data_IF_519022618481
#
_entry.id   IF_519022618481
#
_cell.length_a   1.000
_cell.length_b   1.000
_cell.length_c   1.000
_cell.angle_alpha   90.00
_cell.angle_beta   90.00
_cell.angle_gamma   90.00
#
_symmetry.space_group_name_H-M   'P 1'
#
loop_
_entity.id
_entity.type
_entity.pdbx_description
1 polymer ?
2 non-polymer ?
3 non-polymer ?
4 non-polymer ?
5 water ?
#
# COMPACT_ATOMS: atom_id res chain seq x y z
N UNK A 19 -24.29 21.36 12.77
CA UNK A 19 -23.41 20.49 12.00
C UNK A 19 -24.15 19.69 10.95
N UNK A 20 -23.56 19.52 9.75
CA UNK A 20 -24.18 18.76 8.67
C UNK A 20 -24.14 17.26 8.96
N UNK A 21 -25.09 16.53 8.38
CA UNK A 21 -25.17 15.07 8.46
C UNK A 21 -25.10 14.51 7.02
N UNK A 22 -24.58 13.28 6.89
CA UNK A 22 -24.47 12.56 5.62
C UNK A 22 -24.88 11.12 5.91
N UNK A 23 -25.98 10.63 5.32
CA UNK A 23 -26.41 9.23 5.44
C UNK A 23 -26.50 8.78 6.92
N UNK A 24 -27.17 9.58 7.75
CA UNK A 24 -27.36 9.24 9.15
C UNK A 24 -26.11 9.31 10.02
N UNK A 25 -25.04 9.97 9.53
CA UNK A 25 -23.82 10.19 10.29
C UNK A 25 -23.59 11.69 10.37
N UNK A 26 -23.37 12.24 11.57
CA UNK A 26 -22.82 13.61 11.68
C UNK A 26 -21.45 13.69 11.00
N UNK A 27 -21.26 14.73 10.17
CA UNK A 27 -20.02 14.95 9.47
C UNK A 27 -19.71 16.44 9.62
N UNK A 28 -19.08 16.77 10.74
CA UNK A 28 -19.11 18.12 11.28
C UNK A 28 -17.77 18.78 11.07
N UNK A 29 -17.63 19.44 9.96
CA UNK A 29 -16.31 19.88 9.47
C UNK A 29 -16.24 21.38 9.37
N UNK A 30 -16.77 22.03 10.41
CA UNK A 30 -16.74 23.48 10.56
C UNK A 30 -17.36 24.18 9.38
N UNK A 31 -17.41 25.50 9.45
CA UNK A 31 -17.84 26.27 8.29
C UNK A 31 -16.86 26.32 7.11
N UNK A 32 -15.58 25.96 7.29
CA UNK A 32 -14.61 25.97 6.17
C UNK A 32 -15.08 25.03 5.04
N UNK A 33 -15.59 23.86 5.38
CA UNK A 33 -15.92 22.82 4.40
C UNK A 33 -17.44 22.60 4.33
N UNK A 34 -18.03 22.84 3.14
CA UNK A 34 -19.49 22.82 2.98
C UNK A 34 -19.93 21.96 1.80
N UNK A 35 -21.20 21.52 1.81
CA UNK A 35 -21.84 20.85 0.68
C UNK A 35 -21.29 19.42 0.52
N UNK A 36 -21.65 18.55 1.47
CA UNK A 36 -21.00 17.24 1.60
C UNK A 36 -21.74 16.17 0.77
N UNK A 37 -20.96 15.38 0.01
CA UNK A 37 -21.47 14.21 -0.70
C UNK A 37 -20.61 12.98 -0.36
N UNK A 38 -21.27 11.86 -0.05
CA UNK A 38 -20.62 10.58 0.30
C UNK A 38 -19.61 10.09 -0.77
N UNK A 39 -18.56 9.36 -0.36
CA UNK A 39 -17.61 8.70 -1.28
C UNK A 39 -17.45 7.20 -0.96
N UNK A 40 -17.17 6.86 0.29
CA UNK A 40 -16.98 5.47 0.68
C UNK A 40 -16.52 5.30 2.11
N UNK A 45 -14.27 4.87 9.43
CA UNK A 45 -15.31 5.88 9.29
C UNK A 45 -15.49 6.47 7.90
N UNK A 46 -16.47 7.35 7.76
CA UNK A 46 -16.95 7.88 6.46
C UNK A 46 -15.96 8.80 5.70
N UNK A 47 -15.89 8.68 4.35
CA UNK A 47 -15.22 9.63 3.46
C UNK A 47 -16.29 10.43 2.71
N UNK A 48 -16.18 11.76 2.69
CA UNK A 48 -17.02 12.64 1.92
C UNK A 48 -16.15 13.58 1.10
N UNK A 49 -16.69 14.03 -0.02
CA UNK A 49 -16.18 15.22 -0.69
C UNK A 49 -16.86 16.42 -0.04
N UNK A 50 -16.21 17.58 -0.13
CA UNK A 50 -16.73 18.81 0.42
C UNK A 50 -16.07 19.98 -0.27
N UNK A 51 -16.75 21.12 -0.34
CA UNK A 51 -16.15 22.32 -0.88
C UNK A 51 -15.31 23.01 0.19
N UNK A 52 -14.01 23.22 -0.08
CA UNK A 52 -13.14 24.01 0.78
C UNK A 52 -13.34 25.47 0.42
N UNK A 53 -13.93 26.26 1.33
CA UNK A 53 -14.24 27.66 1.01
C UNK A 53 -13.03 28.59 1.01
N UNK A 54 -11.93 28.18 1.66
CA UNK A 54 -10.68 28.93 1.60
C UNK A 54 -10.00 28.72 0.21
N UNK A 55 -9.53 27.51 -0.12
CA UNK A 55 -8.78 27.27 -1.36
C UNK A 55 -9.68 27.19 -2.60
N UNK A 56 -10.99 27.01 -2.41
CA UNK A 56 -11.99 27.13 -3.47
C UNK A 56 -11.85 25.98 -4.45
N UNK A 57 -11.82 24.76 -3.87
CA UNK A 57 -11.74 23.45 -4.55
C UNK A 57 -12.51 22.42 -3.73
N UNK A 58 -13.06 21.38 -4.34
CA UNK A 58 -13.56 20.26 -3.56
C UNK A 58 -12.35 19.45 -3.06
N UNK A 59 -12.47 18.96 -1.81
CA UNK A 59 -11.46 18.20 -1.10
C UNK A 59 -12.08 16.89 -0.66
N UNK A 60 -11.26 15.92 -0.25
CA UNK A 60 -11.75 14.71 0.39
C UNK A 60 -11.56 14.89 1.89
N UNK A 61 -12.50 14.39 2.68
CA UNK A 61 -12.41 14.40 4.13
C UNK A 61 -12.82 13.07 4.62
N UNK A 62 -11.99 12.42 5.43
CA UNK A 62 -12.41 11.22 6.15
C UNK A 62 -12.53 11.44 7.67
N UNK A 63 -13.61 10.88 8.26
CA UNK A 63 -13.95 10.92 9.66
C UNK A 63 -13.38 9.68 10.30
N UNK A 64 -12.59 9.85 11.36
CA UNK A 64 -12.15 8.78 12.21
C UNK A 64 -12.84 8.99 13.57
N UNK A 65 -13.53 7.97 14.08
CA UNK A 65 -14.17 7.98 15.40
C UNK A 65 -13.49 6.99 16.35
N UNK A 71 -10.66 3.08 22.66
CA UNK A 71 -11.39 4.11 21.89
C UNK A 71 -10.77 4.25 20.47
N UNK A 72 -9.46 4.70 20.39
CA UNK A 72 -8.71 5.02 19.18
C UNK A 72 -7.75 3.92 18.76
N UNK A 73 -7.09 4.09 17.59
CA UNK A 73 -6.31 3.05 16.98
C UNK A 73 -4.92 3.55 16.71
N UNK A 74 -3.92 2.69 17.02
CA UNK A 74 -2.50 2.78 16.61
C UNK A 74 -2.37 3.15 15.14
N UNK A 75 -3.25 2.63 14.29
CA UNK A 75 -3.14 2.82 12.86
C UNK A 75 -3.34 4.31 12.50
N UNK A 76 -4.32 5.00 13.19
CA UNK A 76 -4.60 6.40 12.97
C UNK A 76 -3.35 7.22 13.21
N UNK A 77 -2.71 7.03 14.34
CA UNK A 77 -1.53 7.78 14.70
C UNK A 77 -0.39 7.49 13.75
N UNK A 78 -0.17 6.20 13.44
CA UNK A 78 0.90 5.77 12.52
C UNK A 78 0.79 6.52 11.21
N UNK A 79 -0.44 6.52 10.64
CA UNK A 79 -0.68 7.20 9.38
C UNK A 79 -0.44 8.71 9.43
N UNK A 80 -0.90 9.36 10.51
CA UNK A 80 -0.80 10.82 10.58
C UNK A 80 0.66 11.20 10.64
N UNK A 81 1.44 10.55 11.51
CA UNK A 81 2.86 10.87 11.64
C UNK A 81 3.58 10.69 10.26
N UNK A 82 3.32 9.54 9.60
CA UNK A 82 3.94 9.30 8.29
C UNK A 82 3.55 10.34 7.25
N UNK A 83 2.29 10.56 7.03
CA UNK A 83 1.81 11.46 5.98
C UNK A 83 2.13 12.92 6.21
N UNK A 84 2.20 13.37 7.46
CA UNK A 84 2.66 14.72 7.74
C UNK A 84 4.16 14.83 7.50
N UNK A 85 4.94 13.74 7.69
CA UNK A 85 6.37 13.79 7.46
C UNK A 85 6.67 13.69 5.97
N UNK A 86 5.93 12.88 5.23
CA UNK A 86 6.19 12.70 3.81
C UNK A 86 5.74 13.87 2.98
N UNK A 87 6.55 14.19 1.93
CA UNK A 87 6.16 15.16 0.94
C UNK A 87 6.61 14.64 -0.43
N UNK A 88 5.66 14.16 -1.26
CA UNK A 88 5.96 13.58 -2.56
C UNK A 88 4.75 13.60 -3.47
N UNK A 89 4.96 13.83 -4.76
CA UNK A 89 3.86 13.97 -5.74
C UNK A 89 3.00 12.72 -5.84
N UNK A 90 3.58 11.48 -5.58
CA UNK A 90 2.87 10.22 -5.71
C UNK A 90 2.44 9.63 -4.39
N UNK A 91 2.38 10.47 -3.32
CA UNK A 91 1.95 10.09 -2.00
C UNK A 91 0.91 11.10 -1.54
N UNK A 92 -0.26 10.61 -1.11
CA UNK A 92 -1.32 11.51 -0.65
C UNK A 92 -0.80 12.34 0.57
N UNK A 93 -1.15 13.61 0.58
CA UNK A 93 -0.78 14.46 1.70
C UNK A 93 -1.92 14.60 2.69
N UNK A 94 -1.66 15.24 3.82
CA UNK A 94 -2.74 15.80 4.63
C UNK A 94 -2.71 17.33 4.51
N UNK A 95 -3.81 17.94 4.08
CA UNK A 95 -3.97 19.38 3.92
C UNK A 95 -4.46 20.05 5.19
N UNK A 96 -5.23 19.33 5.99
CA UNK A 96 -5.84 19.90 7.21
C UNK A 96 -6.33 18.74 8.10
N UNK A 97 -6.41 18.96 9.43
CA UNK A 97 -6.99 18.01 10.33
C UNK A 97 -7.92 18.80 11.26
N UNK A 98 -9.16 18.33 11.42
CA UNK A 98 -10.16 19.00 12.21
C UNK A 98 -10.44 18.15 13.42
N UNK A 99 -10.34 18.80 14.59
CA UNK A 99 -10.69 18.15 15.82
C UNK A 99 -11.09 19.26 16.85
N UNK A 100 -11.67 18.84 17.96
CA UNK A 100 -12.05 19.77 19.04
C UNK A 100 -10.79 20.40 19.69
N UNK A 101 -10.93 21.60 20.31
CA UNK A 101 -9.75 22.26 20.87
C UNK A 101 -9.08 21.60 22.07
N UNK A 102 -9.72 20.65 22.73
CA UNK A 102 -9.19 20.02 23.94
C UNK A 102 -9.34 18.53 23.87
N UNK A 103 -8.48 17.78 24.60
CA UNK A 103 -8.57 16.31 24.65
C UNK A 103 -9.92 15.86 25.13
N UNK A 104 -10.45 16.52 26.15
CA UNK A 104 -11.71 16.16 26.76
C UNK A 104 -12.85 16.23 25.74
N UNK A 105 -12.83 17.23 24.85
CA UNK A 105 -13.91 17.39 23.89
C UNK A 105 -13.66 16.64 22.57
N UNK A 106 -12.44 16.11 22.35
CA UNK A 106 -12.10 15.50 21.08
C UNK A 106 -12.74 14.16 21.05
N UNK A 107 -13.58 13.89 20.05
CA UNK A 107 -14.09 12.52 19.83
C UNK A 107 -13.72 12.13 18.40
N UNK A 108 -14.25 12.81 17.42
CA UNK A 108 -13.92 12.54 16.01
C UNK A 108 -12.68 13.36 15.56
N UNK A 109 -11.91 12.81 14.64
CA UNK A 109 -10.84 13.49 13.94
C UNK A 109 -11.22 13.47 12.46
N UNK A 110 -11.14 14.61 11.80
CA UNK A 110 -11.33 14.67 10.34
C UNK A 110 -10.03 15.00 9.63
N UNK A 111 -9.67 14.18 8.63
CA UNK A 111 -8.43 14.37 7.87
C UNK A 111 -8.81 14.83 6.51
N UNK A 112 -8.28 15.96 6.09
CA UNK A 112 -8.61 16.61 4.84
C UNK A 112 -7.45 16.38 3.85
N UNK A 113 -7.79 15.90 2.67
CA UNK A 113 -6.80 15.53 1.66
C UNK A 113 -7.28 15.98 0.29
N UNK A 114 -6.37 15.98 -0.72
CA UNK A 114 -6.76 16.29 -2.11
C UNK A 114 -7.88 15.33 -2.54
N UNK A 115 -8.87 15.87 -3.23
CA UNK A 115 -9.92 15.06 -3.80
C UNK A 115 -9.28 14.33 -4.99
N UNK A 116 -9.57 13.05 -5.09
CA UNK A 116 -9.04 12.26 -6.18
C UNK A 116 -10.30 11.60 -6.79
N UNK A 117 -10.58 11.85 -8.09
CA UNK A 117 -11.75 11.33 -8.84
C UNK A 117 -12.03 9.87 -8.55
N UNK A 118 -10.98 9.01 -8.54
CA UNK A 118 -11.19 7.57 -8.51
C UNK A 118 -9.95 6.85 -7.83
N UNK A 119 -9.95 5.54 -7.85
CA UNK A 119 -8.83 4.73 -7.44
C UNK A 119 -8.65 3.59 -8.43
N UNK A 120 -7.53 2.86 -8.33
CA UNK A 120 -7.26 1.82 -9.30
C UNK A 120 -8.23 0.64 -9.16
N UNK A 121 -8.79 0.38 -7.98
CA UNK A 121 -9.72 -0.71 -7.79
C UNK A 121 -11.00 -0.42 -8.65
N UNK A 122 -11.58 0.76 -8.49
CA UNK A 122 -12.75 1.24 -9.24
C UNK A 122 -12.47 1.31 -10.71
N UNK A 123 -11.28 1.81 -11.07
CA UNK A 123 -10.89 1.92 -12.45
C UNK A 123 -10.80 0.52 -13.10
N UNK A 124 -10.20 -0.46 -12.43
CA UNK A 124 -10.06 -1.81 -13.00
C UNK A 124 -11.39 -2.58 -13.09
N UNK A 125 -12.36 -2.23 -12.26
CA UNK A 125 -13.66 -2.90 -12.31
C UNK A 125 -14.41 -2.47 -13.60
N UNK A 126 -14.13 -1.25 -14.17
CA UNK A 126 -14.92 -0.64 -15.24
C UNK A 126 -14.13 -0.38 -16.55
N UNK A 127 -12.77 -0.30 -16.52
CA UNK A 127 -12.02 0.20 -17.66
C UNK A 127 -10.88 -0.69 -18.07
N UNK A 128 -10.74 -0.88 -19.37
CA UNK A 128 -9.56 -1.48 -19.98
C UNK A 128 -8.45 -0.41 -20.00
N UNK A 129 -7.25 -0.78 -19.54
CA UNK A 129 -6.13 0.15 -19.55
C UNK A 129 -5.34 -0.10 -20.79
N UNK A 130 -4.96 0.97 -21.53
CA UNK A 130 -3.98 0.86 -22.57
C UNK A 130 -2.62 0.49 -21.95
N UNK A 131 -1.72 -0.11 -22.75
CA UNK A 131 -0.35 -0.31 -22.31
C UNK A 131 0.29 1.00 -21.86
N UNK A 132 -0.03 2.15 -22.51
CA UNK A 132 0.54 3.42 -22.08
C UNK A 132 0.09 3.79 -20.67
N UNK A 133 -1.18 3.52 -20.34
CA UNK A 133 -1.70 3.85 -19.01
C UNK A 133 -1.06 2.91 -17.98
N UNK A 134 -0.92 1.62 -18.29
CA UNK A 134 -0.36 0.61 -17.37
C UNK A 134 1.11 1.06 -17.03
N UNK A 135 1.86 1.39 -18.04
CA UNK A 135 3.22 1.89 -17.93
C UNK A 135 3.35 3.13 -17.04
N UNK A 136 2.56 4.14 -17.33
CA UNK A 136 2.51 5.36 -16.54
C UNK A 136 2.07 5.09 -15.08
N UNK A 137 1.00 4.31 -14.85
CA UNK A 137 0.60 3.98 -13.47
C UNK A 137 1.72 3.26 -12.72
N UNK A 138 2.31 2.23 -13.33
CA UNK A 138 3.40 1.50 -12.72
C UNK A 138 4.58 2.41 -12.36
N UNK A 139 4.94 3.33 -13.28
CA UNK A 139 6.01 4.27 -13.04
C UNK A 139 5.74 5.09 -11.76
N UNK A 140 4.55 5.67 -11.66
CA UNK A 140 4.18 6.51 -10.53
C UNK A 140 4.11 5.76 -9.21
N UNK A 141 3.59 4.52 -9.23
CA UNK A 141 3.62 3.60 -8.06
C UNK A 141 5.07 3.43 -7.61
N UNK A 142 5.98 3.06 -8.53
CA UNK A 142 7.37 2.82 -8.13
C UNK A 142 8.09 4.10 -7.71
N UNK A 143 7.76 5.20 -8.33
CA UNK A 143 8.37 6.53 -7.96
C UNK A 143 8.00 6.89 -6.49
N UNK A 144 6.70 6.78 -6.14
CA UNK A 144 6.25 6.95 -4.77
C UNK A 144 6.89 5.94 -3.84
N UNK A 145 6.88 4.68 -4.25
CA UNK A 145 7.51 3.62 -3.44
C UNK A 145 9.00 3.86 -3.19
N UNK A 146 9.74 4.39 -4.17
CA UNK A 146 11.17 4.72 -3.98
C UNK A 146 11.33 5.67 -2.77
N UNK A 147 10.49 6.68 -2.72
CA UNK A 147 10.50 7.66 -1.63
C UNK A 147 10.18 7.00 -0.28
N UNK A 148 9.13 6.21 -0.21
CA UNK A 148 8.70 5.52 1.01
C UNK A 148 9.85 4.61 1.51
N UNK A 149 10.39 3.76 0.65
CA UNK A 149 11.50 2.89 0.98
C UNK A 149 12.77 3.68 1.37
N UNK A 150 13.01 4.84 0.73
CA UNK A 150 14.20 5.62 1.05
C UNK A 150 14.06 6.17 2.50
N UNK A 151 12.83 6.29 3.04
CA UNK A 151 12.61 6.71 4.39
C UNK A 151 12.68 5.52 5.38
N UNK A 152 13.12 4.33 4.92
CA UNK A 152 13.13 3.07 5.68
C UNK A 152 11.75 2.68 6.17
N UNK A 153 10.69 3.06 5.41
CA UNK A 153 9.32 2.66 5.70
C UNK A 153 8.83 1.63 4.67
N UNK A 154 8.04 0.69 5.13
CA UNK A 154 7.28 -0.28 4.34
C UNK A 154 5.84 0.13 4.40
N UNK A 155 5.15 0.20 3.25
CA UNK A 155 3.72 0.46 3.19
C UNK A 155 2.92 -0.73 3.77
N UNK A 156 3.18 -1.93 3.28
CA UNK A 156 2.66 -3.22 3.73
C UNK A 156 1.21 -3.46 3.39
N UNK A 157 0.54 -2.57 2.66
CA UNK A 157 -0.80 -2.88 2.18
C UNK A 157 -1.12 -2.25 0.84
N UNK A 158 -0.17 -2.33 -0.11
CA UNK A 158 -0.35 -1.82 -1.45
C UNK A 158 -1.34 -2.74 -2.14
N UNK A 159 -2.30 -2.12 -2.76
CA UNK A 159 -3.40 -2.78 -3.48
C UNK A 159 -4.11 -1.69 -4.30
N UNK A 160 -4.86 -2.08 -5.34
CA UNK A 160 -5.51 -1.08 -6.19
C UNK A 160 -6.34 -0.03 -5.43
N UNK A 161 -7.07 -0.40 -4.35
CA UNK A 161 -7.95 0.59 -3.67
C UNK A 161 -7.10 1.65 -2.87
N UNK A 162 -5.79 1.37 -2.64
CA UNK A 162 -4.88 2.32 -1.99
C UNK A 162 -4.10 3.14 -2.99
N UNK A 163 -4.51 3.13 -4.25
CA UNK A 163 -3.85 3.90 -5.28
C UNK A 163 -4.91 4.80 -5.87
N UNK A 164 -4.88 6.01 -5.46
CA UNK A 164 -5.81 7.05 -5.91
C UNK A 164 -5.40 7.70 -7.22
N UNK A 165 -6.39 8.11 -8.02
CA UNK A 165 -6.18 8.75 -9.31
C UNK A 165 -7.11 9.92 -9.57
N UNK A 166 -6.60 10.91 -10.21
CA UNK A 166 -7.40 12.09 -10.55
C UNK A 166 -7.77 11.98 -12.01
N UNK A 167 -8.49 13.02 -12.55
CA UNK A 167 -9.05 12.93 -13.91
C UNK A 167 -8.01 12.94 -14.98
N UNK A 168 -6.76 13.36 -14.65
CA UNK A 168 -5.65 13.35 -15.58
C UNK A 168 -4.68 12.16 -15.30
N UNK A 169 -5.13 11.21 -14.52
CA UNK A 169 -4.34 10.00 -14.28
C UNK A 169 -3.02 10.21 -13.43
N UNK A 170 -2.93 11.30 -12.67
CA UNK A 170 -1.94 11.39 -11.60
C UNK A 170 -2.34 10.41 -10.51
N UNK A 171 -1.35 9.69 -9.95
CA UNK A 171 -1.54 8.63 -9.04
C UNK A 171 -0.87 8.98 -7.74
N UNK A 172 -1.57 8.72 -6.66
CA UNK A 172 -1.07 8.90 -5.31
C UNK A 172 -1.39 7.68 -4.37
N UNK A 173 -0.33 7.20 -3.72
CA UNK A 173 -0.37 6.14 -2.78
C UNK A 173 -1.02 6.66 -1.51
N UNK A 174 -1.96 5.91 -0.98
CA UNK A 174 -2.64 6.30 0.26
C UNK A 174 -2.68 5.12 1.27
N UNK A 175 -3.31 5.36 2.43
CA UNK A 175 -3.49 4.41 3.51
C UNK A 175 -2.20 3.80 4.10
N UNK A 176 -1.56 4.50 5.01
CA UNK A 176 -0.38 4.04 5.68
C UNK A 176 -0.66 3.45 7.07
N UNK A 177 -1.89 2.97 7.30
CA UNK A 177 -2.32 2.47 8.59
C UNK A 177 -1.61 1.21 9.03
N UNK A 178 -1.09 0.38 8.07
CA UNK A 178 -0.28 -0.78 8.39
C UNK A 178 1.19 -0.60 8.14
N UNK A 179 1.66 0.62 7.86
CA UNK A 179 3.06 0.86 7.59
C UNK A 179 3.96 0.67 8.78
N UNK A 180 5.20 0.25 8.55
CA UNK A 180 6.18 0.00 9.64
C UNK A 180 7.52 0.48 9.16
N UNK A 181 8.39 0.83 10.10
CA UNK A 181 9.81 0.96 9.83
C UNK A 181 10.38 -0.41 9.47
N UNK A 182 11.18 -0.49 8.44
CA UNK A 182 11.82 -1.74 8.03
C UNK A 182 12.71 -2.35 9.15
N UNK A 183 12.71 -3.66 9.23
CA UNK A 183 13.38 -4.39 10.29
C UNK A 183 13.75 -5.77 9.81
N UNK A 184 14.64 -5.85 8.82
CA UNK A 184 14.98 -7.15 8.26
C UNK A 184 15.62 -8.14 9.21
N UNK A 185 16.32 -7.69 10.28
CA UNK A 185 16.96 -8.60 11.24
C UNK A 185 15.96 -9.35 12.07
N UNK A 186 14.75 -8.81 12.26
CA UNK A 186 13.64 -9.49 12.96
C UNK A 186 12.51 -9.91 11.98
N UNK A 187 12.81 -10.22 10.73
CA UNK A 187 11.76 -10.61 9.77
C UNK A 187 11.26 -12.06 9.97
N UNK A 188 12.05 -12.93 10.63
CA UNK A 188 11.75 -14.37 10.62
C UNK A 188 10.69 -14.76 11.63
N UNK A 189 9.84 -15.67 11.19
CA UNK A 189 8.79 -16.25 12.02
C UNK A 189 8.57 -17.70 11.55
N UNK A 190 7.73 -18.42 12.28
CA UNK A 190 7.35 -19.76 11.89
C UNK A 190 6.29 -19.78 10.81
N UNK A 191 5.88 -20.99 10.54
CA UNK A 191 5.03 -21.32 9.42
C UNK A 191 3.58 -21.00 9.80
N UNK A 192 2.82 -20.44 8.86
CA UNK A 192 1.38 -20.14 9.10
C UNK A 192 1.15 -19.08 10.21
N UNK A 193 2.05 -18.09 10.33
CA UNK A 193 1.90 -17.01 11.31
C UNK A 193 0.86 -16.05 10.77
N UNK A 194 -0.07 -15.62 11.62
CA UNK A 194 -1.20 -14.80 11.19
C UNK A 194 -0.64 -13.44 10.66
N UNK A 195 -1.30 -12.89 9.65
CA UNK A 195 -0.89 -11.61 9.10
C UNK A 195 -2.11 -10.73 8.88
N UNK A 196 -1.90 -9.39 8.95
CA UNK A 196 -2.99 -8.41 8.89
C UNK A 196 -3.31 -7.90 7.45
N UNK A 197 -2.29 -7.63 6.61
CA UNK A 197 -2.45 -6.99 5.31
C UNK A 197 -3.30 -7.81 4.30
N UNK A 198 -3.84 -7.16 3.30
CA UNK A 198 -4.82 -7.73 2.36
C UNK A 198 -4.30 -9.00 1.67
N UNK A 199 -5.11 -10.06 1.71
CA UNK A 199 -4.62 -11.40 1.39
C UNK A 199 -4.08 -11.56 -0.05
N UNK A 200 -4.79 -11.07 -1.03
CA UNK A 200 -4.43 -11.29 -2.43
C UNK A 200 -3.04 -10.70 -2.86
N UNK A 201 -2.54 -9.78 -2.07
CA UNK A 201 -1.31 -9.03 -2.38
C UNK A 201 -0.15 -9.43 -1.45
N UNK A 202 -0.32 -10.49 -0.61
CA UNK A 202 0.68 -11.04 0.30
C UNK A 202 1.72 -11.89 -0.43
N UNK A 203 2.99 -11.62 -0.19
CA UNK A 203 4.10 -12.35 -0.76
C UNK A 203 4.08 -13.77 -0.19
N UNK A 204 4.62 -14.73 -0.96
CA UNK A 204 4.54 -16.14 -0.52
C UNK A 204 5.20 -16.35 0.86
N UNK A 205 6.33 -15.62 1.10
CA UNK A 205 7.10 -15.79 2.31
C UNK A 205 6.30 -15.44 3.58
N UNK A 206 5.24 -14.57 3.48
CA UNK A 206 4.36 -14.29 4.64
C UNK A 206 3.78 -15.59 5.22
N UNK A 207 3.36 -16.50 4.32
CA UNK A 207 2.75 -17.76 4.74
C UNK A 207 3.78 -18.81 5.22
N UNK A 208 5.07 -18.56 5.01
CA UNK A 208 6.11 -19.52 5.25
C UNK A 208 7.02 -19.16 6.41
N UNK A 209 7.67 -17.99 6.36
CA UNK A 209 8.67 -17.62 7.37
C UNK A 209 8.88 -16.11 7.59
N UNK A 210 7.95 -15.25 7.15
CA UNK A 210 8.15 -13.80 7.15
C UNK A 210 7.05 -13.04 7.89
N UNK A 211 7.48 -12.05 8.73
CA UNK A 211 6.63 -11.04 9.36
C UNK A 211 6.36 -9.83 8.44
N UNK A 212 6.90 -9.79 7.21
CA UNK A 212 6.68 -8.66 6.30
C UNK A 212 7.36 -7.38 6.73
N UNK A 213 8.59 -7.52 7.26
CA UNK A 213 9.40 -6.42 7.78
C UNK A 213 10.52 -6.00 6.79
N UNK A 214 10.47 -6.43 5.52
CA UNK A 214 11.45 -6.03 4.53
C UNK A 214 10.77 -5.42 3.32
N UNK A 215 11.58 -4.61 2.58
CA UNK A 215 11.10 -3.85 1.42
C UNK A 215 10.54 -4.75 0.32
N UNK A 216 11.08 -5.98 0.20
CA UNK A 216 10.66 -6.99 -0.77
C UNK A 216 9.16 -7.33 -0.65
N UNK A 217 8.56 -7.12 0.54
CA UNK A 217 7.12 -7.38 0.72
C UNK A 217 6.22 -6.46 -0.20
N UNK A 218 6.63 -5.20 -0.30
CA UNK A 218 5.96 -4.18 -1.10
C UNK A 218 6.16 -4.41 -2.57
N UNK A 219 7.34 -4.85 -3.00
CA UNK A 219 7.57 -5.15 -4.41
C UNK A 219 6.65 -6.26 -4.89
N UNK A 220 6.42 -7.31 -4.05
CA UNK A 220 5.52 -8.42 -4.42
C UNK A 220 4.14 -7.80 -4.68
N UNK A 221 3.66 -6.91 -3.79
CA UNK A 221 2.35 -6.29 -3.95
C UNK A 221 2.26 -5.55 -5.26
N UNK A 222 3.29 -4.78 -5.57
CA UNK A 222 3.36 -4.03 -6.83
C UNK A 222 3.27 -4.99 -8.06
N UNK A 223 3.99 -6.11 -8.02
CA UNK A 223 3.91 -7.20 -8.98
C UNK A 223 2.47 -7.63 -9.18
N UNK A 224 1.77 -7.82 -8.07
CA UNK A 224 0.40 -8.29 -8.12
C UNK A 224 -0.51 -7.26 -8.82
N UNK A 225 -0.27 -5.99 -8.55
CA UNK A 225 -0.99 -4.88 -9.07
C UNK A 225 -0.73 -4.75 -10.56
N UNK A 226 0.53 -4.89 -11.00
CA UNK A 226 0.91 -4.89 -12.41
C UNK A 226 0.15 -6.00 -13.15
N UNK A 227 0.18 -7.19 -12.59
CA UNK A 227 -0.58 -8.30 -13.17
C UNK A 227 -2.09 -7.98 -13.32
N UNK A 228 -2.65 -7.36 -12.30
CA UNK A 228 -4.05 -7.01 -12.27
C UNK A 228 -4.37 -5.90 -13.32
N UNK A 229 -3.43 -4.97 -13.53
CA UNK A 229 -3.62 -3.95 -14.57
C UNK A 229 -3.62 -4.60 -15.97
N UNK A 230 -2.85 -5.67 -16.18
CA UNK A 230 -2.78 -6.34 -17.44
C UNK A 230 -4.07 -7.08 -17.87
N UNK A 231 -4.83 -7.62 -16.94
CA UNK A 231 -6.01 -8.42 -17.25
C UNK A 231 -7.31 -7.99 -16.56
N UNK A 232 -7.28 -6.95 -15.73
CA UNK A 232 -8.38 -6.50 -14.89
C UNK A 232 -8.85 -7.51 -13.85
N UNK A 233 -8.02 -8.50 -13.50
CA UNK A 233 -8.44 -9.53 -12.54
C UNK A 233 -7.28 -9.78 -11.61
N UNK A 234 -7.56 -10.00 -10.33
CA UNK A 234 -6.45 -10.28 -9.41
C UNK A 234 -5.74 -11.56 -9.84
N UNK A 235 -4.44 -11.55 -9.79
CA UNK A 235 -3.66 -12.68 -10.25
C UNK A 235 -3.75 -13.88 -9.28
N UNK A 236 -3.78 -13.65 -7.96
CA UNK A 236 -3.76 -14.72 -6.92
C UNK A 236 -4.93 -14.45 -5.94
N UNK A 237 -6.17 -14.67 -6.39
CA UNK A 237 -7.34 -14.43 -5.54
C UNK A 237 -7.61 -15.55 -4.53
N UNK A 238 -6.70 -15.77 -3.59
CA UNK A 238 -6.88 -16.78 -2.57
C UNK A 238 -8.08 -16.50 -1.69
N UNK A 239 -8.79 -17.54 -1.31
CA UNK A 239 -9.98 -17.42 -0.44
C UNK A 239 -9.70 -17.62 1.04
N UNK A 240 -8.52 -18.03 1.41
CA UNK A 240 -8.15 -18.17 2.79
C UNK A 240 -6.63 -18.27 2.91
N UNK A 241 -6.13 -18.14 4.12
CA UNK A 241 -4.72 -17.98 4.42
C UNK A 241 -3.78 -18.85 3.57
N UNK A 242 -3.89 -20.20 3.60
CA UNK A 242 -2.94 -21.06 2.87
C UNK A 242 -3.27 -21.18 1.40
N UNK A 243 -4.55 -20.99 1.02
CA UNK A 243 -4.98 -20.95 -0.40
C UNK A 243 -4.24 -19.85 -1.15
N UNK A 244 -3.88 -18.75 -0.47
CA UNK A 244 -3.10 -17.67 -1.11
C UNK A 244 -1.80 -18.25 -1.67
N UNK A 245 -1.10 -19.04 -0.84
CA UNK A 245 0.11 -19.74 -1.27
C UNK A 245 -0.13 -20.74 -2.39
N UNK A 246 -1.22 -21.51 -2.35
CA UNK A 246 -1.58 -22.43 -3.43
C UNK A 246 -1.72 -21.68 -4.80
N UNK A 247 -2.40 -20.51 -4.80
CA UNK A 247 -2.54 -19.71 -6.01
C UNK A 247 -1.15 -19.26 -6.54
N UNK A 248 -0.31 -18.79 -5.68
CA UNK A 248 1.04 -18.33 -6.08
C UNK A 248 1.84 -19.44 -6.72
N UNK A 249 1.88 -20.59 -6.04
CA UNK A 249 2.62 -21.74 -6.58
C UNK A 249 1.98 -22.32 -7.87
N UNK A 250 0.67 -22.19 -8.03
CA UNK A 250 -0.01 -22.62 -9.24
C UNK A 250 0.48 -21.90 -10.50
N UNK A 251 1.05 -20.69 -10.36
CA UNK A 251 1.53 -19.90 -11.52
C UNK A 251 3.04 -19.90 -11.55
N UNK A 252 3.69 -19.56 -10.43
CA UNK A 252 5.18 -19.63 -10.41
C UNK A 252 5.73 -21.07 -10.57
N UNK A 253 4.94 -22.04 -10.23
CA UNK A 253 5.39 -23.40 -10.10
C UNK A 253 6.17 -23.70 -8.82
N UNK A 254 6.60 -24.99 -8.67
CA UNK A 254 7.31 -25.41 -7.49
C UNK A 254 8.60 -24.62 -7.30
N UNK A 255 8.91 -24.16 -6.08
CA UNK A 255 10.24 -23.54 -5.86
C UNK A 255 11.38 -24.50 -6.13
N UNK A 256 12.45 -23.91 -6.58
CA UNK A 256 13.69 -24.59 -6.88
C UNK A 256 14.32 -25.14 -5.60
N UNK A 257 15.19 -26.14 -5.74
CA UNK A 257 15.96 -26.62 -4.56
C UNK A 257 16.68 -25.46 -3.82
N UNK A 258 17.32 -24.55 -4.57
CA UNK A 258 18.03 -23.45 -3.96
C UNK A 258 17.08 -22.53 -3.16
N UNK A 259 15.93 -22.18 -3.76
CA UNK A 259 14.93 -21.36 -3.07
C UNK A 259 14.34 -22.08 -1.84
N UNK A 260 14.13 -23.38 -1.92
CA UNK A 260 13.71 -24.18 -0.76
C UNK A 260 14.75 -24.21 0.33
N UNK A 261 16.02 -24.42 -0.04
CA UNK A 261 17.10 -24.45 0.94
C UNK A 261 17.19 -23.16 1.73
N UNK A 262 16.78 -21.99 1.14
CA UNK A 262 16.68 -20.75 1.92
C UNK A 262 15.66 -20.77 3.02
N UNK A 263 14.64 -21.61 2.94
CA UNK A 263 13.63 -21.73 3.99
C UNK A 263 14.15 -22.75 5.04
N UNK A 264 14.68 -22.25 6.12
CA UNK A 264 15.31 -23.13 7.12
C UNK A 264 14.26 -23.74 8.08
N UNK A 265 13.16 -23.01 8.33
CA UNK A 265 12.07 -23.51 9.12
C UNK A 265 11.53 -24.82 8.60
N UNK A 266 11.57 -25.89 9.40
CA UNK A 266 11.25 -27.21 8.89
C UNK A 266 9.77 -27.39 8.58
N UNK A 267 8.86 -26.76 9.36
CA UNK A 267 7.42 -26.89 9.06
C UNK A 267 7.13 -26.28 7.67
N UNK A 268 7.69 -25.11 7.40
CA UNK A 268 7.51 -24.43 6.11
C UNK A 268 8.13 -25.21 4.98
N UNK A 269 9.43 -25.67 5.16
CA UNK A 269 10.16 -26.44 4.17
C UNK A 269 9.37 -27.71 3.79
N UNK A 270 8.98 -28.47 4.80
CA UNK A 270 8.35 -29.75 4.58
C UNK A 270 6.94 -29.61 3.99
N UNK A 271 6.25 -28.52 4.29
CA UNK A 271 4.97 -28.27 3.63
C UNK A 271 5.20 -28.18 2.11
N UNK A 272 6.18 -27.37 1.71
CA UNK A 272 6.51 -27.21 0.33
C UNK A 272 6.96 -28.54 -0.33
N UNK A 273 7.79 -29.30 0.37
CA UNK A 273 8.23 -30.60 -0.16
C UNK A 273 7.11 -31.61 -0.32
N UNK A 274 6.01 -31.47 0.46
CA UNK A 274 4.84 -32.35 0.46
C UNK A 274 3.94 -32.15 -0.77
N UNK A 275 4.11 -31.04 -1.50
CA UNK A 275 3.20 -30.69 -2.58
C UNK A 275 3.66 -31.42 -3.84
N UNK A 276 2.73 -31.85 -4.68
CA UNK A 276 3.12 -32.31 -6.03
C UNK A 276 3.86 -31.27 -6.82
N UNK A 277 4.74 -31.69 -7.74
CA UNK A 277 5.38 -30.77 -8.67
C UNK A 277 4.32 -29.98 -9.45
N UNK A 278 4.54 -28.66 -9.56
CA UNK A 278 3.68 -27.73 -10.30
C UNK A 278 4.59 -27.04 -11.28
N UNK A 279 4.18 -27.03 -12.57
CA UNK A 279 4.94 -26.32 -13.61
C UNK A 279 4.64 -24.87 -13.55
N UNK A 280 5.60 -24.05 -13.98
CA UNK A 280 5.47 -22.61 -14.14
C UNK A 280 4.48 -22.36 -15.28
N UNK A 281 3.57 -21.42 -15.09
CA UNK A 281 2.65 -20.95 -16.14
C UNK A 281 3.43 -19.79 -16.76
N UNK A 282 3.77 -19.88 -18.08
CA UNK A 282 4.42 -18.76 -18.77
C UNK A 282 3.61 -17.50 -18.71
N UNK A 283 4.26 -16.38 -18.35
CA UNK A 283 3.56 -15.09 -18.31
C UNK A 283 2.86 -14.74 -19.61
N UNK A 284 3.52 -15.02 -20.75
CA UNK A 284 2.93 -14.66 -22.05
C UNK A 284 1.67 -15.54 -22.39
N UNK A 285 1.45 -16.66 -21.69
CA UNK A 285 0.19 -17.42 -21.83
C UNK A 285 -0.94 -16.86 -20.90
N UNK A 286 -0.59 -16.46 -19.65
CA UNK A 286 -1.54 -15.71 -18.80
C UNK A 286 -1.89 -14.35 -19.35
N UNK A 287 -0.94 -13.69 -20.06
CA UNK A 287 -1.07 -12.30 -20.50
C UNK A 287 -0.67 -12.20 -21.98
N UNK A 288 -1.51 -12.81 -22.84
CA UNK A 288 -1.17 -12.86 -24.29
C UNK A 288 -1.12 -11.48 -24.98
N UNK A 289 -1.85 -10.49 -24.46
CA UNK A 289 -1.87 -9.10 -24.97
C UNK A 289 -0.75 -8.17 -24.41
N UNK A 290 -0.03 -8.59 -23.36
CA UNK A 290 0.89 -7.71 -22.66
C UNK A 290 2.17 -7.44 -23.43
N UNK A 291 2.74 -6.30 -23.20
CA UNK A 291 4.06 -5.94 -23.70
C UNK A 291 5.11 -6.86 -23.13
N UNK A 292 6.07 -7.33 -23.96
CA UNK A 292 7.04 -8.29 -23.49
C UNK A 292 7.96 -7.72 -22.39
N UNK A 293 8.26 -6.44 -22.43
CA UNK A 293 9.10 -5.80 -21.41
C UNK A 293 8.32 -5.73 -20.11
N UNK A 294 6.99 -5.47 -20.17
CA UNK A 294 6.16 -5.47 -18.94
C UNK A 294 6.21 -6.86 -18.25
N UNK A 295 6.17 -7.97 -19.05
CA UNK A 295 6.19 -9.30 -18.51
C UNK A 295 7.59 -9.65 -17.93
N UNK A 296 8.66 -9.14 -18.51
CA UNK A 296 10.01 -9.33 -17.96
C UNK A 296 10.07 -8.69 -16.56
N UNK A 297 9.52 -7.49 -16.44
CA UNK A 297 9.52 -6.79 -15.15
C UNK A 297 8.61 -7.48 -14.15
N UNK A 298 7.41 -7.91 -14.60
CA UNK A 298 6.51 -8.68 -13.75
C UNK A 298 7.18 -9.89 -13.11
N UNK A 299 7.92 -10.66 -13.94
CA UNK A 299 8.65 -11.83 -13.52
C UNK A 299 9.62 -11.52 -12.39
N UNK A 300 10.30 -10.42 -12.50
CA UNK A 300 11.31 -10.00 -11.53
C UNK A 300 10.69 -9.49 -10.22
N UNK A 301 9.51 -8.88 -10.31
CA UNK A 301 8.75 -8.47 -9.12
C UNK A 301 8.07 -9.68 -8.42
N UNK A 302 7.51 -10.63 -9.20
CA UNK A 302 6.93 -11.85 -8.66
C UNK A 302 7.88 -13.05 -8.59
N UNK A 303 9.06 -12.80 -8.02
CA UNK A 303 10.03 -13.82 -7.77
C UNK A 303 9.72 -14.41 -6.42
N UNK A 304 9.75 -15.78 -6.33
CA UNK A 304 9.38 -16.48 -5.11
C UNK A 304 10.31 -16.09 -3.97
N UNK A 305 11.61 -16.04 -4.26
CA UNK A 305 12.63 -15.87 -3.23
C UNK A 305 12.78 -14.37 -3.02
N UNK A 306 12.45 -13.88 -1.83
CA UNK A 306 12.50 -12.42 -1.61
C UNK A 306 13.89 -11.79 -1.76
N UNK A 307 14.96 -12.56 -1.58
CA UNK A 307 16.33 -12.06 -1.75
C UNK A 307 16.68 -11.80 -3.22
N UNK A 308 16.06 -12.55 -4.13
CA UNK A 308 16.29 -12.45 -5.57
C UNK A 308 15.28 -11.45 -6.23
N UNK A 309 14.29 -11.01 -5.48
CA UNK A 309 13.25 -10.12 -5.99
C UNK A 309 13.85 -8.77 -6.31
N UNK A 310 13.43 -8.17 -7.42
CA UNK A 310 13.95 -6.84 -7.83
C UNK A 310 13.61 -5.77 -6.75
N UNK A 311 14.51 -4.77 -6.55
CA UNK A 311 14.27 -3.69 -5.62
C UNK A 311 13.68 -2.51 -6.38
N UNK A 312 13.11 -1.54 -5.66
CA UNK A 312 12.34 -0.47 -6.30
C UNK A 312 13.15 0.35 -7.26
N UNK A 313 14.43 0.63 -6.94
CA UNK A 313 15.26 1.45 -7.83
C UNK A 313 15.66 0.68 -9.10
N UNK A 314 15.93 -0.66 -9.00
CA UNK A 314 16.13 -1.50 -10.16
C UNK A 314 14.90 -1.58 -11.02
N UNK A 315 13.74 -1.71 -10.40
CA UNK A 315 12.47 -1.71 -11.15
C UNK A 315 12.30 -0.41 -11.98
N UNK A 316 12.57 0.75 -11.39
CA UNK A 316 12.45 2.00 -12.13
C UNK A 316 13.40 2.06 -13.34
N UNK A 317 14.59 1.47 -13.21
CA UNK A 317 15.63 1.43 -14.24
C UNK A 317 15.37 0.35 -15.30
N UNK A 318 14.26 -0.43 -15.18
CA UNK A 318 13.97 -1.51 -16.11
C UNK A 318 13.51 -0.97 -17.47
N UNK A 319 13.93 -1.61 -18.57
CA UNK A 319 13.52 -1.13 -19.93
C UNK A 319 12.05 -0.80 -20.15
N UNK A 320 11.11 -1.49 -19.48
CA UNK A 320 9.69 -1.19 -19.62
C UNK A 320 9.38 0.27 -19.34
N UNK A 321 10.14 0.88 -18.35
CA UNK A 321 9.89 2.22 -17.88
C UNK A 321 10.83 3.29 -18.44
N UNK A 322 11.60 2.94 -19.48
CA UNK A 322 12.60 3.82 -20.13
C UNK A 322 12.10 5.17 -20.53
N UNK A 323 10.86 5.26 -20.94
CA UNK A 323 10.28 6.55 -21.37
C UNK A 323 10.15 7.53 -20.22
N UNK A 324 10.04 7.03 -18.98
CA UNK A 324 9.83 7.84 -17.82
C UNK A 324 11.06 7.93 -16.91
N UNK A 325 11.91 6.92 -16.93
CA UNK A 325 12.99 6.79 -15.92
C UNK A 325 13.89 8.01 -15.92
N UNK A 326 14.04 8.60 -14.77
CA UNK A 326 14.86 9.80 -14.59
C UNK A 326 15.14 9.93 -13.07
N UNK A 327 16.26 9.34 -12.61
CA UNK A 327 16.48 9.22 -11.17
C UNK A 327 16.65 10.59 -10.51
N UNK A 328 17.06 11.62 -11.28
CA UNK A 328 17.15 12.97 -10.72
C UNK A 328 15.76 13.57 -10.40
N UNK A 329 14.70 13.04 -11.03
CA UNK A 329 13.33 13.45 -10.84
C UNK A 329 12.51 12.37 -10.12
N UNK A 330 13.19 11.52 -9.29
CA UNK A 330 12.58 10.50 -8.48
C UNK A 330 13.17 10.72 -7.08
N UNK A 331 12.65 11.72 -6.40
CA UNK A 331 13.25 12.13 -5.12
C UNK A 331 13.17 11.09 -3.99
N UNK A 332 14.10 11.23 -3.06
CA UNK A 332 14.10 10.43 -1.84
C UNK A 332 13.81 11.32 -0.62
N UNK A 333 13.52 10.70 0.52
CA UNK A 333 13.29 11.37 1.79
C UNK A 333 14.61 11.95 2.33
N UNK A 334 14.54 13.12 2.89
CA UNK A 334 15.69 13.75 3.54
C UNK A 334 16.27 12.92 4.70
N UNK A 335 15.43 12.16 5.43
CA UNK A 335 15.95 11.31 6.48
C UNK A 335 15.14 10.03 6.71
N UNK A 336 15.74 8.98 7.31
CA UNK A 336 14.93 7.80 7.66
C UNK A 336 13.87 8.18 8.70
N UNK A 337 12.70 7.60 8.59
CA UNK A 337 11.58 7.85 9.46
C UNK A 337 11.78 7.01 10.71
N UNK A 338 11.30 7.54 11.87
CA UNK A 338 11.43 6.90 13.17
C UNK A 338 10.19 7.11 14.04
N UNK A 339 9.66 6.00 14.60
CA UNK A 339 8.69 6.05 15.67
C UNK A 339 9.50 6.13 16.97
N UNK A 340 9.21 7.14 17.81
CA UNK A 340 10.04 7.38 19.00
C UNK A 340 9.85 6.31 20.10
N UNK A 341 8.60 5.92 20.39
CA UNK A 341 8.29 4.79 21.28
C UNK A 341 7.54 3.69 20.51
N UNK A 342 7.58 2.46 21.05
CA UNK A 342 6.87 1.34 20.46
C UNK A 342 5.37 1.59 20.65
N UNK A 343 4.64 1.88 19.55
CA UNK A 343 3.22 2.19 19.66
C UNK A 343 2.37 0.98 20.11
N UNK A 344 2.92 -0.27 20.01
CA UNK A 344 2.15 -1.49 20.26
C UNK A 344 1.66 -1.65 21.70
N UNK A 345 2.45 -1.21 22.70
CA UNK A 345 2.05 -1.37 24.10
C UNK A 345 1.26 -0.15 24.64
N UNK A 346 0.85 0.82 23.76
CA UNK A 346 0.35 2.09 24.28
C UNK A 346 -1.08 1.98 24.82
N UNK A 347 -1.32 2.35 26.10
CA UNK A 347 -2.72 2.41 26.57
C UNK A 347 -3.53 3.47 25.84
N UNK A 348 -4.85 3.28 25.82
CA UNK A 348 -5.78 4.12 25.05
C UNK A 348 -5.64 5.62 25.35
N UNK A 349 -5.20 5.98 26.57
CA UNK A 349 -5.11 7.38 27.02
C UNK A 349 -3.94 8.08 26.38
N UNK A 350 -2.78 7.41 26.40
CA UNK A 350 -1.56 7.97 25.85
C UNK A 350 -1.72 8.13 24.32
N UNK A 351 -2.47 7.22 23.65
CA UNK A 351 -2.69 7.23 22.21
C UNK A 351 -3.52 8.44 21.79
N UNK A 352 -4.63 8.70 22.52
CA UNK A 352 -5.47 9.88 22.29
C UNK A 352 -4.66 11.13 22.47
N UNK A 353 -3.84 11.19 23.53
CA UNK A 353 -2.95 12.33 23.78
C UNK A 353 -1.98 12.48 22.63
N UNK A 354 -1.38 11.36 22.13
CA UNK A 354 -0.49 11.45 20.98
C UNK A 354 -1.17 11.96 19.68
N UNK A 355 -2.39 11.52 19.40
CA UNK A 355 -3.15 12.00 18.25
C UNK A 355 -3.44 13.49 18.40
N UNK A 356 -3.94 13.89 19.55
CA UNK A 356 -4.14 15.32 19.86
C UNK A 356 -2.88 16.18 19.57
N UNK A 357 -1.70 15.74 20.10
CA UNK A 357 -0.44 16.44 19.88
C UNK A 357 0.00 16.45 18.43
N UNK A 358 -0.12 15.31 17.73
CA UNK A 358 0.31 15.27 16.32
C UNK A 358 -0.56 16.15 15.42
N UNK A 359 -1.83 16.41 15.81
CA UNK A 359 -2.75 17.23 15.01
C UNK A 359 -2.74 18.74 15.42
N UNK A 360 -1.93 19.11 16.42
CA UNK A 360 -1.92 20.46 16.97
C UNK A 360 -1.63 21.56 15.96
N UNK A 361 -0.78 21.30 14.95
CA UNK A 361 -0.35 22.33 14.03
C UNK A 361 -1.48 22.87 13.16
N UNK A 362 -2.61 22.15 13.04
CA UNK A 362 -3.71 22.60 12.22
C UNK A 362 -4.73 23.44 12.99
N UNK A 363 -4.51 23.68 14.26
CA UNK A 363 -5.41 24.47 15.05
C UNK A 363 -5.16 25.97 14.80
N UNK A 364 -6.25 26.77 14.75
CA UNK A 364 -6.10 28.25 14.57
C UNK A 364 -4.93 28.93 15.30
X LIG B 1 -6.55 -14.57 6.48
X LIG B 1 -5.94 -15.11 5.23
X LIG B 1 -6.90 -15.71 7.37
X LIG B 1 -5.52 -13.69 7.14
X LIG B 1 -7.75 -13.75 6.12
X LIG C 1 21.90 -24.57 7.69
X LIG C 1 22.06 -23.27 8.29
X LIG C 1 20.51 -25.17 7.94
X LIG C 1 20.24 -26.13 6.92
X LIG D 1 -13.32 -4.34 -18.63
X LIG D 1 -13.88 -4.22 -17.36
X LIG D 1 -12.01 -5.15 -18.56
X LIG D 1 -12.23 -6.39 -17.88
X LIG E 1 -6.47 5.88 0.85
X LIG E 1 -7.80 5.20 0.60
X LIG E 1 -9.85 8.02 0.13
X LIG E 1 -10.92 7.41 -0.51
X LIG E 1 -10.03 9.75 -1.50
X LIG E 1 -8.42 11.21 -0.96
X LIG E 1 -8.37 10.19 -0.05
X LIG E 1 -9.39 9.26 -0.39
X LIG E 1 -9.06 5.86 1.65
X LIG E 1 -8.56 5.78 3.00
X LIG E 1 -10.30 5.21 1.33
X LIG E 1 -9.23 7.44 1.28
X LIG E 1 -11.49 8.00 -1.62
X LIG E 1 -11.08 9.17 -2.14
X LIG E 1 -9.44 10.94 -1.83
X LIG E 1 -6.13 5.59 1.73
X LIG E 1 -6.61 6.85 0.89
X LIG E 1 -7.73 4.24 0.76
X LIG E 1 -8.08 5.35 -0.34
X LIG E 1 -11.25 6.58 -0.18
X LIG E 1 -7.87 11.97 -0.98
X LIG E 1 -7.77 10.11 0.66
X LIG E 1 -8.69 7.97 1.74
X LIG E 1 -12.22 7.55 -2.04
X LIG E 1 -9.68 11.45 -2.51
#
# INVERSE_FOLDING_TARGET
MAHHHHHHMAAAAAAGAGPEMVRGQVFDVGPRYTNLSYIGEGAYGMVCSAYDNVNKVRVAIKKISPFEHQTYCQRTLREIKILLRFRHENIIGINDIIRAPTIEQMKDVYIVQDLMETDLYKLLKTQHLSNDHICYFLYQILRGLKYIHSANVLHRDLKPSNLLLNTTCDLKICDFGLARVADPDHDHTGFLTEYVATRWYRAPEIMLNSKGYTKSIDIWSVGCILAEMLSNRPIFPGKHYLDQLNHILGILGSPSQEDLNCIINLKARNYLLSLPHKNKVPWNRLFPNADSKALDLLDKMLTFNPHKRIEVEQALAHPYLEQYYDPSDEPIAEAPFKFDMELDDLPKEKLKELIFEETARFQPGYRS
SO4 S O1 O2 O3 O4
EDO C1 O1 C2 O2
EDO C1 O1 C2 O2
N6U C1 C2 C7 C8 C11 C14 C15 C16 S3 O4 O5 N6 C9 N10 N12 H17 H18 H19 H25 H21 H23 H24 H20 H22 H13
#
